data_IF_406032495641
#
_entry.id   IF_406032495641
#
_cell.length_a   1.000
_cell.length_b   1.000
_cell.length_c   1.000
_cell.angle_alpha   90.00
_cell.angle_beta   90.00
_cell.angle_gamma   90.00
#
_symmetry.space_group_name_H-M   'P 1'
#
loop_
_entity.id
_entity.type
_entity.pdbx_description
1 polymer ?
#
# COMPACT_ATOMS: atom_id res chain seq x y z
N UNK A 1 38.22 -13.73 9.48
CA UNK A 1 37.93 -12.19 10.05
C UNK A 1 37.71 -11.54 9.08
N UNK A 2 36.55 -10.95 9.69
CA UNK A 2 35.66 -10.44 10.35
C UNK A 2 34.03 -10.43 9.76
N UNK A 3 33.05 -11.14 10.92
CA UNK A 3 32.41 -10.81 10.98
C UNK A 3 31.65 -9.51 10.90
N UNK A 4 30.48 -8.71 9.97
CA UNK A 4 29.65 -8.04 10.20
C UNK A 4 28.26 -7.93 10.15
N UNK A 5 27.80 -8.92 11.22
CA UNK A 5 26.61 -9.19 11.24
C UNK A 5 25.89 -8.30 11.13
N UNK A 6 25.01 -7.51 10.70
CA UNK A 6 23.86 -6.40 10.94
C UNK A 6 22.44 -6.72 11.29
N UNK A 7 22.22 -6.27 12.25
CA UNK A 7 21.00 -7.54 12.81
C UNK A 7 19.91 -7.59 12.17
N UNK A 8 18.82 -8.78 12.08
CA UNK A 8 17.74 -8.83 12.08
C UNK A 8 16.73 -7.01 12.74
N UNK A 9 16.42 -6.59 12.04
CA UNK A 9 15.42 -5.42 12.63
C UNK A 9 14.17 -6.22 12.73
N UNK A 10 13.81 -6.49 14.18
CA UNK A 10 12.74 -7.35 14.57
C UNK A 10 11.64 -6.60 15.01
N UNK A 11 10.37 -6.44 14.19
CA UNK A 11 9.92 -5.51 14.29
C UNK A 11 8.72 -6.29 15.33
N UNK A 12 9.07 -5.89 16.47
CA UNK A 12 8.75 -5.78 17.94
C UNK A 12 7.22 -5.32 17.89
N UNK A 13 6.41 -6.03 18.09
CA UNK A 13 4.78 -5.65 18.15
C UNK A 13 4.58 -4.24 19.22
N UNK A 14 5.13 -2.98 18.69
CA UNK A 14 5.06 -1.58 19.51
C UNK A 14 3.40 -1.66 19.70
N UNK A 15 3.29 -2.37 21.80
CA UNK A 15 1.93 -1.43 22.22
C UNK A 15 0.49 -0.82 21.37
N UNK A 16 -0.55 -1.60 21.81
CA UNK A 16 -1.96 -1.22 21.91
C UNK A 16 -2.09 0.49 21.71
N UNK A 17 -2.14 0.94 21.25
CA UNK A 17 -2.56 2.42 20.65
C UNK A 17 -3.76 2.37 20.72
N UNK A 18 -4.36 3.56 21.88
CA UNK A 18 -6.05 4.04 21.58
C UNK A 18 -6.65 4.29 20.12
N UNK A 19 -7.81 3.97 19.60
CA UNK A 19 -8.58 3.94 18.37
C UNK A 19 -7.69 5.52 18.20
N UNK A 20 -6.65 5.53 17.02
CA UNK A 20 -6.30 6.26 16.07
C UNK A 20 -7.57 6.85 15.49
N UNK A 21 -7.21 8.12 14.68
CA UNK A 21 -8.13 8.84 13.85
C UNK A 21 -8.68 8.03 12.94
N UNK A 22 -7.49 7.30 12.31
CA UNK A 22 -7.70 6.50 11.08
C UNK A 22 -8.82 5.30 11.58
N UNK A 23 -9.09 4.68 13.10
CA UNK A 23 -9.94 3.77 13.77
C UNK A 23 -11.29 4.72 13.47
N UNK A 24 -11.88 5.69 13.58
CA UNK A 24 -12.67 6.47 13.31
C UNK A 24 -13.24 6.73 12.33
N UNK A 25 -11.89 6.98 11.45
CA UNK A 25 -12.24 7.20 9.71
C UNK A 25 -12.95 6.13 9.23
N UNK A 26 -12.51 4.75 9.82
CA UNK A 26 -12.99 3.50 8.91
C UNK A 26 -14.26 3.64 9.77
N UNK A 27 -14.82 3.78 10.73
CA UNK A 27 -16.07 3.16 11.08
C UNK A 27 -17.22 4.29 10.86
N UNK A 28 -16.86 5.36 9.47
CA UNK A 28 -18.13 5.84 9.33
C UNK A 28 -17.93 6.06 7.30
N UNK A 29 -17.53 4.85 7.34
CA UNK A 29 -17.71 4.41 5.76
C UNK A 29 -19.05 4.34 5.19
N UNK A 30 -19.16 4.71 4.33
CA UNK A 30 -20.64 4.35 3.39
C UNK A 30 -20.43 3.12 2.97
N UNK A 31 -21.75 2.69 2.34
CA UNK A 31 -21.48 0.98 1.86
C UNK A 31 -20.97 1.44 0.58
N UNK A 32 -19.95 0.51 -0.23
CA UNK A 32 -19.16 1.13 -1.21
C UNK A 32 -18.36 1.78 -1.42
N UNK A 33 -18.13 2.44 -0.10
CA UNK A 33 -16.73 2.92 0.07
C UNK A 33 -15.49 2.37 -0.24
N UNK A 34 -14.19 3.11 -0.36
CA UNK A 34 -13.09 2.62 -0.86
C UNK A 34 -12.08 3.25 0.05
N UNK A 35 -11.33 2.06 1.20
CA UNK A 35 -9.62 3.05 1.61
C UNK A 35 -8.49 2.89 0.77
N UNK A 36 -8.22 3.87 1.17
CA UNK A 36 -6.41 3.92 0.60
C UNK A 36 -5.52 3.76 1.81
N UNK A 37 -4.43 3.43 1.71
CA UNK A 37 -3.73 3.55 2.09
C UNK A 37 -2.39 3.46 1.33
N UNK A 38 -1.35 4.47 1.91
CA UNK A 38 0.03 5.09 1.33
C UNK A 38 1.23 4.27 2.12
N UNK A 39 1.57 2.91 0.89
CA UNK A 39 2.61 2.21 1.10
C UNK A 39 4.28 2.91 1.13
N UNK A 40 4.24 3.66 0.64
CA UNK A 40 5.19 4.53 -0.16
C UNK A 40 4.85 5.87 -0.97
N UNK A 41 5.36 6.90 -0.41
CA UNK A 41 4.98 8.28 -0.95
C UNK A 41 5.73 8.28 -2.17
N UNK A 42 4.60 8.91 -3.37
CA UNK A 42 4.95 9.01 -4.54
C UNK A 42 6.24 10.49 -4.46
N UNK A 43 6.77 10.77 -5.13
CA UNK A 43 7.53 12.24 -5.51
C UNK A 43 6.98 13.15 -5.96
N UNK A 44 7.21 14.37 -5.89
CA UNK A 44 6.82 15.65 -6.20
C UNK A 44 5.14 15.74 -5.60
N UNK A 45 4.69 17.34 -5.85
CA UNK A 45 3.14 17.30 -5.18
C UNK A 45 2.27 17.66 -6.57
N UNK A 46 2.63 17.69 -7.90
CA UNK A 46 1.35 17.61 -8.40
C UNK A 46 0.46 15.71 -8.59
N UNK A 47 -0.53 16.34 -8.54
CA UNK A 47 -1.72 15.20 -8.61
C UNK A 47 -2.66 15.02 -9.94
N UNK A 48 -3.04 13.92 -10.40
CA UNK A 48 -3.72 14.21 -11.59
C UNK A 48 -5.19 14.58 -11.52
N UNK A 49 -5.42 15.46 -12.77
CA UNK A 49 -6.45 15.82 -12.85
C UNK A 49 -7.70 15.68 -13.79
N UNK A 50 -8.82 16.04 -13.79
CA UNK A 50 -10.23 15.51 -14.92
C UNK A 50 -9.18 15.57 -15.57
N UNK A 51 -9.67 14.39 -16.57
CA UNK A 51 -8.87 14.13 -18.26
C UNK A 51 -7.86 13.99 -18.77
N UNK A 52 -6.51 14.05 -17.58
CA UNK A 52 -5.57 13.28 -17.63
C UNK A 52 -5.19 12.30 -18.00
N UNK A 53 -4.08 12.07 -18.74
CA UNK A 53 -3.98 10.68 -19.25
C UNK A 53 -2.81 10.23 -18.14
N UNK A 54 -2.77 8.77 -17.71
CA UNK A 54 -2.49 8.22 -16.22
C UNK A 54 -1.72 7.05 -16.97
N UNK A 55 -0.33 7.16 -16.75
CA UNK A 55 0.14 5.54 -16.60
C UNK A 55 -0.04 4.85 -15.44
N UNK A 56 -0.21 4.19 -14.94
CA UNK A 56 0.20 2.72 -13.99
C UNK A 56 0.22 1.44 -14.08
N UNK A 57 0.44 0.95 -12.70
CA UNK A 57 0.20 -0.79 -13.18
C UNK A 57 -0.41 -1.00 -11.46
N UNK A 58 -1.11 -1.80 -11.54
CA UNK A 58 -2.14 -2.75 -10.36
C UNK A 58 -2.14 -3.69 -10.74
N UNK A 59 -2.06 -4.19 -9.26
CA UNK A 59 -2.59 -5.87 -9.43
C UNK A 59 -3.92 -5.97 -8.03
N UNK A 60 -4.75 -6.54 -8.22
CA UNK A 60 -6.18 -6.67 -7.99
C UNK A 60 -6.26 -8.08 -7.15
N UNK A 61 -6.57 -7.87 -6.01
CA UNK A 61 -6.54 -9.47 -5.45
C UNK A 61 -7.65 -9.09 -4.54
N UNK A 62 -8.39 -10.17 -4.42
CA UNK A 62 -9.45 -10.49 -3.20
C UNK A 62 -9.38 -10.32 -2.02
N UNK A 63 -10.18 -10.66 -1.17
CA UNK A 63 -10.00 -10.53 0.44
C UNK A 63 -8.96 -11.70 0.93
N UNK A 64 -9.06 -12.93 0.47
CA UNK A 64 -8.06 -14.11 0.51
C UNK A 64 -7.09 -13.74 -0.37
N UNK A 65 -6.67 -13.01 -0.66
CA UNK A 65 -5.32 -12.69 -1.50
C UNK A 65 -5.17 -13.61 -2.52
N UNK A 66 -6.26 -13.92 -3.62
CA UNK A 66 -5.79 -14.16 -4.74
C UNK A 66 -5.85 -13.30 -6.01
N UNK A 67 -4.92 -13.71 -6.49
CA UNK A 67 -4.73 -12.37 -7.39
C UNK A 67 -6.21 -12.76 -8.77
N UNK A 68 -6.44 -11.41 -9.06
CA UNK A 68 -7.61 -11.62 -10.24
C UNK A 68 -7.41 -11.22 -11.23
N UNK A 69 -6.50 -9.77 -11.21
CA UNK A 69 -6.12 -9.32 -12.28
C UNK A 69 -4.57 -8.43 -12.27
N UNK A 70 -3.32 -8.28 -13.27
CA UNK A 70 -2.85 -7.11 -12.66
C UNK A 70 -1.99 -7.13 -14.55
N UNK A 71 -1.71 -5.83 -14.22
CA UNK A 71 -0.81 -5.24 -15.54
C UNK A 71 0.62 -5.33 -15.30
N UNK A 72 1.39 -6.25 -14.31
CA UNK A 72 2.40 -6.60 -14.12
C UNK A 72 2.64 -7.38 -15.49
N UNK A 73 3.33 -7.88 -15.93
CA UNK A 73 3.81 -8.88 -17.16
C UNK A 73 4.70 -9.13 -16.37
N UNK A 74 4.37 -10.80 -16.07
CA UNK A 74 5.12 -11.99 -15.45
C UNK A 74 6.63 -12.49 -15.77
N UNK A 75 6.90 -11.47 -16.94
CA UNK A 75 8.34 -11.30 -17.35
C UNK A 75 8.39 -9.57 -17.37
N UNK A 76 9.18 -9.60 -16.00
CA UNK A 76 9.79 -8.10 -16.27
C UNK A 76 10.40 -7.62 -17.70
N UNK A 77 9.43 -6.55 -17.73
CA UNK A 77 10.42 -6.60 -19.56
C UNK A 77 10.44 -5.09 -19.54
N UNK A 78 11.88 -5.35 -19.98
CA UNK A 78 13.02 -3.89 -20.62
C UNK A 78 13.61 -2.94 -19.62
#
# INVERSE_FOLDING_TARGET
MAVEENPEQEFAPQKKKAASDDDKRRKKLAPGGLLKAVMRPGAGDSTPSDGDQVQFHCTIRTLDGVVVESTRTEVGGG
#
